data_IF_452815150246
#
_entry.id   IF_452815150246
#
_cell.length_a   1.000
_cell.length_b   1.000
_cell.length_c   1.000
_cell.angle_alpha   90.00
_cell.angle_beta   90.00
_cell.angle_gamma   90.00
#
_symmetry.space_group_name_H-M   'P 1'
#
loop_
_entity.id
_entity.type
_entity.pdbx_description
1 polymer ?
#
# COMPACT_ATOMS: atom_id res chain seq x y z
N UNK A 1 6.96 28.95 9.67
CA UNK A 1 5.81 28.34 8.61
C UNK A 1 6.76 27.02 8.27
N UNK A 2 6.29 25.60 8.89
CA UNK A 2 7.05 24.31 8.49
C UNK A 2 7.29 24.20 7.31
N UNK A 3 8.46 23.84 7.36
CA UNK A 3 9.48 23.15 5.98
C UNK A 3 8.95 22.45 5.12
N UNK A 4 7.93 21.71 5.50
CA UNK A 4 6.86 20.73 5.07
C UNK A 4 5.54 21.29 4.57
N UNK A 5 4.99 21.29 3.46
CA UNK A 5 4.38 21.48 2.80
C UNK A 5 3.29 20.05 2.46
N UNK A 6 2.55 19.68 2.97
CA UNK A 6 1.39 18.65 2.89
C UNK A 6 -0.03 18.92 1.83
N UNK A 7 0.01 18.46 0.77
CA UNK A 7 -1.08 19.20 -0.51
C UNK A 7 -1.76 17.52 -0.80
N UNK A 8 -2.81 17.90 -1.64
CA UNK A 8 -3.26 16.49 -2.00
C UNK A 8 -4.01 17.11 -3.71
N UNK A 9 -4.30 15.50 -4.42
CA UNK A 9 -4.54 16.23 -5.63
C UNK A 9 -6.00 15.69 -5.70
N UNK A 10 -6.80 15.95 -4.56
CA UNK A 10 -8.37 16.34 -4.79
C UNK A 10 -8.13 16.82 -3.76
N UNK A 11 -8.94 17.46 -3.57
CA UNK A 11 -10.08 18.71 -2.43
C UNK A 11 -10.22 17.62 -1.49
N UNK A 12 -10.62 18.01 -0.78
CA UNK A 12 -11.32 17.44 0.72
C UNK A 12 -10.39 15.91 0.33
N UNK A 13 -9.82 14.79 0.46
CA UNK A 13 -8.91 14.09 0.40
C UNK A 13 -9.54 13.47 1.97
N UNK A 14 -9.96 12.74 2.19
CA UNK A 14 -9.83 12.42 4.05
C UNK A 14 -8.06 11.93 4.13
N UNK A 15 -7.95 11.00 3.50
CA UNK A 15 -6.42 9.99 3.50
C UNK A 15 -5.47 10.93 3.62
N UNK A 16 -5.26 12.46 2.61
CA UNK A 16 -4.58 13.39 2.85
C UNK A 16 -4.40 14.10 4.07
N UNK A 17 -6.17 14.73 4.49
CA UNK A 17 -6.14 15.15 5.30
C UNK A 17 -5.74 14.54 6.45
N UNK A 18 -5.83 13.59 7.20
CA UNK A 18 -5.50 12.59 7.68
C UNK A 18 -3.66 12.28 7.85
N UNK A 19 -3.00 12.66 6.94
CA UNK A 19 -1.60 12.96 7.06
C UNK A 19 -1.29 13.88 7.04
N UNK A 20 -1.69 15.28 6.38
CA UNK A 20 -1.89 16.33 7.13
C UNK A 20 -1.84 16.68 8.54
N UNK A 21 -2.79 16.57 9.18
CA UNK A 21 -2.92 16.07 10.51
C UNK A 21 -1.81 15.39 11.30
N UNK A 22 -1.87 13.98 10.73
CA UNK A 22 -0.73 13.35 11.49
C UNK A 22 0.52 13.88 11.73
N UNK A 23 1.06 14.80 10.14
CA UNK A 23 1.85 15.64 10.45
C UNK A 23 2.47 16.23 10.72
N UNK A 24 0.85 17.12 11.65
CA UNK A 24 1.02 18.24 12.57
C UNK A 24 1.04 19.51 11.82
N UNK A 25 0.67 19.22 10.72
CA UNK A 25 0.20 20.71 9.38
C UNK A 25 -0.76 21.18 10.56
N UNK A 26 -0.41 23.02 10.50
CA UNK A 26 -1.20 23.65 10.92
C UNK A 26 -2.41 24.30 9.95
N UNK A 27 -1.69 24.55 8.67
CA UNK A 27 -2.75 24.92 7.92
C UNK A 27 -4.06 23.94 6.79
N UNK A 28 -5.55 23.76 7.08
CA UNK A 28 -5.53 22.80 5.90
C UNK A 28 -5.29 23.36 4.61
N UNK A 29 -5.52 21.57 4.39
CA UNK A 29 -4.55 21.61 2.57
C UNK A 29 -5.11 23.02 1.75
N UNK A 30 -7.02 23.28 1.78
CA UNK A 30 -7.99 23.99 1.14
C UNK A 30 -6.93 25.73 1.30
N UNK A 31 -6.32 25.71 2.59
CA UNK A 31 -5.41 27.34 2.44
C UNK A 31 -4.20 27.13 2.24
N UNK A 32 -3.96 25.72 1.63
CA UNK A 32 -2.55 26.18 1.29
C UNK A 32 -2.02 25.65 -0.40
N UNK A 33 -3.35 25.64 -1.42
CA UNK A 33 -3.59 24.70 -2.31
C UNK A 33 -5.42 25.03 -2.87
N UNK A 34 -5.34 25.90 -4.30
CA UNK A 34 -6.43 25.58 -4.41
C UNK A 34 -6.35 24.60 -5.80
N UNK A 35 -7.47 23.72 -5.90
CA UNK A 35 -7.61 22.75 -6.92
C UNK A 35 -8.95 23.27 -8.11
N UNK A 36 -8.46 23.95 -8.84
CA UNK A 36 -9.74 24.31 -9.90
C UNK A 36 -9.35 23.63 -10.87
N UNK A 37 -11.13 22.76 -11.32
CA UNK A 37 -11.42 22.43 -12.74
C UNK A 37 -11.97 23.62 -13.26
N UNK A 38 -12.03 23.85 -14.72
CA UNK A 38 -12.24 24.22 -15.61
C UNK A 38 -13.61 24.27 -16.48
N UNK A 39 -14.34 25.13 -17.03
CA UNK A 39 -15.62 24.31 -17.57
C UNK A 39 -15.40 23.34 -18.63
N UNK A 40 -14.20 23.48 -18.82
CA UNK A 40 -14.18 22.88 -20.60
C UNK A 40 -12.89 21.47 -19.87
N UNK A 41 -12.99 21.20 -18.37
CA UNK A 41 -12.28 20.07 -17.66
C UNK A 41 -10.54 20.12 -17.79
N UNK A 42 -10.24 21.47 -18.03
CA UNK A 42 -8.75 21.63 -17.41
C UNK A 42 -8.73 22.21 -16.35
N UNK A 43 -7.39 21.33 -15.37
CA UNK A 43 -7.27 21.74 -14.42
C UNK A 43 -6.34 22.65 -13.98
N UNK A 44 -6.22 23.50 -13.07
CA UNK A 44 -5.16 24.35 -12.76
C UNK A 44 -5.14 24.31 -10.83
N UNK A 45 -3.82 23.84 -10.92
CA UNK A 45 -3.78 23.62 -8.80
C UNK A 45 -2.55 25.07 -8.93
N UNK A 46 -3.35 25.53 -7.92
CA UNK A 46 -2.72 27.07 -7.34
C UNK A 46 -2.15 27.33 -6.05
N UNK A 47 -1.02 27.70 -5.55
CA UNK A 47 -0.11 27.34 -4.59
C UNK A 47 -0.48 29.22 -3.90
N UNK A 48 -1.52 29.13 -2.88
CA UNK A 48 -1.79 30.67 -2.09
C UNK A 48 -1.10 31.22 -1.58
N UNK A 49 -0.89 32.21 -1.56
CA UNK A 49 0.24 33.03 -0.87
C UNK A 49 -0.56 34.37 -0.60
N UNK A 50 -0.34 34.95 1.19
CA UNK A 50 -0.93 35.88 1.87
C UNK A 50 -0.56 36.84 1.22
N UNK A 51 0.83 37.41 0.66
CA UNK A 51 1.28 38.55 0.13
C UNK A 51 2.10 38.14 -1.24
N UNK A 52 1.85 38.72 -1.84
CA UNK A 52 2.83 38.64 -2.75
C UNK A 52 3.74 40.28 -3.36
N UNK A 53 4.48 40.12 -3.40
CA UNK A 53 5.71 41.39 -4.04
C UNK A 53 6.20 40.72 -5.27
N UNK A 54 6.92 42.01 -5.65
CA UNK A 54 7.82 41.57 -7.20
C UNK A 54 8.70 40.43 -6.65
N UNK A 55 9.46 40.58 -5.67
CA UNK A 55 10.63 39.72 -5.12
C UNK A 55 10.57 38.55 -4.58
N UNK A 56 8.90 38.54 -4.25
CA UNK A 56 8.34 37.32 -4.07
C UNK A 56 7.57 36.25 -5.14
N UNK A 57 7.48 36.58 -5.49
CA UNK A 57 6.63 36.47 -6.90
C UNK A 57 7.30 35.15 -7.74
N UNK A 58 6.65 33.76 -7.84
CA UNK A 58 7.35 32.55 -7.85
C UNK A 58 8.04 32.26 -7.24
N UNK A 59 8.45 32.80 -5.63
CA UNK A 59 9.19 32.19 -4.61
C UNK A 59 8.31 31.62 -3.39
N UNK A 60 7.05 31.48 -3.50
CA UNK A 60 6.10 31.20 -2.56
C UNK A 60 6.86 30.13 -1.82
N UNK A 61 7.25 29.13 -1.98
CA UNK A 61 7.67 27.94 -1.91
C UNK A 61 9.11 27.46 -1.28
N UNK A 62 9.70 28.60 -1.75
CA UNK A 62 11.03 28.74 -1.54
C UNK A 62 11.63 28.07 -0.39
N UNK A 63 12.56 27.06 -0.24
CA UNK A 63 13.34 26.39 1.16
C UNK A 63 12.11 25.37 1.72
N UNK A 64 11.16 25.00 0.75
CA UNK A 64 10.04 24.30 1.33
C UNK A 64 10.42 22.62 0.26
N UNK A 65 9.69 21.95 1.17
CA UNK A 65 9.22 20.31 1.03
C UNK A 65 8.21 20.53 0.56
N UNK A 66 7.78 19.90 -0.68
CA UNK A 66 5.89 19.52 -0.72
C UNK A 66 6.02 18.35 -0.94
N UNK A 67 5.11 17.67 -0.64
CA UNK A 67 4.57 16.26 -0.37
C UNK A 67 2.96 16.26 -0.68
N UNK A 68 3.06 15.19 -1.95
CA UNK A 68 1.78 15.72 -2.86
C UNK A 68 0.89 14.40 -2.59
N UNK A 69 -0.36 14.44 -1.99
CA UNK A 69 -0.80 13.10 -1.21
C UNK A 69 -1.68 12.78 -2.27
N UNK A 70 -1.24 11.27 -2.72
CA UNK A 70 -2.36 11.03 -4.34
C UNK A 70 -2.91 9.53 -3.82
N UNK A 71 -4.03 9.73 -3.54
CA UNK A 71 -5.05 8.65 -3.34
C UNK A 71 -6.05 8.32 -4.06
N UNK A 72 -6.44 6.68 -4.43
CA UNK A 72 -7.38 6.59 -5.25
C UNK A 72 -8.79 7.40 -4.82
N UNK A 73 -9.35 7.91 -5.84
CA UNK A 73 -10.95 8.50 -6.07
C UNK A 73 -11.51 8.03 -6.41
N UNK A 74 -13.41 8.17 -6.01
CA UNK A 74 -14.66 7.48 -6.45
C UNK A 74 -14.93 8.52 -7.65
N UNK A 75 -14.12 9.70 -7.78
CA UNK A 75 -14.60 10.71 -8.75
C UNK A 75 -13.71 11.05 -9.56
N UNK A 76 -12.41 10.39 -10.35
CA UNK A 76 -11.05 10.88 -10.81
C UNK A 76 -10.72 9.25 -11.21
N UNK A 77 -10.68 9.29 -12.65
CA UNK A 77 -10.02 7.93 -12.90
C UNK A 77 -8.36 7.93 -12.55
N UNK A 78 -7.50 7.15 -12.46
CA UNK A 78 -6.19 7.26 -11.97
C UNK A 78 -5.15 7.81 -13.46
N UNK A 79 -5.71 8.46 -14.63
CA UNK A 79 -5.10 8.96 -15.23
C UNK A 79 -5.53 10.34 -15.15
N UNK A 80 -6.68 10.90 -14.85
CA UNK A 80 -6.67 12.18 -14.26
C UNK A 80 -6.10 12.44 -13.18
N UNK A 81 -6.00 11.64 -12.03
CA UNK A 81 -5.30 11.81 -10.84
C UNK A 81 -3.77 12.13 -11.07
N UNK A 82 -2.92 11.11 -12.41
CA UNK A 82 -1.90 10.84 -12.77
C UNK A 82 -1.22 12.65 -13.56
N UNK A 83 -2.39 12.87 -13.97
CA UNK A 83 -2.50 14.54 -14.51
C UNK A 83 -2.22 15.57 -13.62
N UNK A 84 -3.06 15.77 -12.86
CA UNK A 84 -3.51 16.33 -11.15
C UNK A 84 -2.59 16.59 -10.67
N UNK A 85 -1.28 15.02 -10.43
CA UNK A 85 0.16 15.38 -9.74
C UNK A 85 0.92 16.08 -10.56
N UNK A 86 0.90 16.08 -12.11
CA UNK A 86 1.99 16.46 -12.56
C UNK A 86 2.13 17.90 -12.58
N UNK A 87 0.51 18.23 -12.50
CA UNK A 87 0.82 19.85 -12.53
C UNK A 87 0.42 20.21 -11.17
N UNK A 88 0.49 19.71 -10.42
CA UNK A 88 0.46 20.15 -8.86
C UNK A 88 2.50 19.76 -8.66
N UNK A 89 3.10 19.18 -8.99
CA UNK A 89 4.23 19.16 -9.00
C UNK A 89 5.25 20.23 -9.71
N UNK A 90 4.62 20.86 -11.14
CA UNK A 90 4.98 21.43 -11.48
C UNK A 90 4.97 22.69 -11.19
N UNK A 91 3.53 23.41 -10.71
CA UNK A 91 3.31 24.53 -9.68
C UNK A 91 4.20 24.57 -8.71
N UNK A 92 4.57 23.34 -7.80
CA UNK A 92 5.24 23.50 -6.59
C UNK A 92 6.99 24.24 -7.25
N UNK A 93 7.14 23.43 -8.09
CA UNK A 93 8.77 23.86 -8.70
C UNK A 93 8.60 25.55 -9.40
N UNK A 94 8.18 25.48 -9.83
CA UNK A 94 7.83 26.89 -10.72
C UNK A 94 7.74 28.06 -9.29
N UNK A 95 6.60 27.48 -8.03
CA UNK A 95 6.75 28.27 -7.00
C UNK A 95 7.88 28.72 -5.70
N UNK A 96 9.14 27.55 -6.28
CA UNK A 96 10.51 27.54 -5.60
C UNK A 96 10.19 26.77 -4.55
N UNK A 97 9.88 25.66 -4.47
CA UNK A 97 9.95 23.85 -3.82
C UNK A 97 10.86 23.58 -4.20
N UNK A 98 11.71 23.55 -2.96
CA UNK A 98 13.33 22.93 -3.14
C UNK A 98 13.28 21.49 -3.30
N UNK A 99 12.23 20.79 -3.19
CA UNK A 99 11.59 19.26 -3.55
C UNK A 99 10.34 18.56 -3.31
N UNK A 100 10.01 17.72 -4.39
CA UNK A 100 8.47 17.29 -4.26
C UNK A 100 8.63 15.90 -4.07
N UNK A 101 7.76 15.60 -3.32
CA UNK A 101 7.60 13.89 -3.47
C UNK A 101 6.27 13.75 -3.36
N UNK A 102 6.17 12.89 -4.16
CA UNK A 102 4.81 12.27 -4.46
C UNK A 102 4.47 11.16 -3.83
N UNK A 103 3.61 11.04 -2.53
CA UNK A 103 2.89 10.09 -1.73
C UNK A 103 1.93 8.71 -2.34
N UNK A 104 1.95 8.32 -3.19
CA UNK A 104 0.80 7.73 -4.25
C UNK A 104 1.16 5.95 -3.44
N UNK A 105 0.30 5.94 -2.31
CA UNK A 105 0.30 4.70 -1.16
C UNK A 105 -0.20 3.21 -2.32
N UNK A 106 -0.63 3.37 -3.69
CA UNK A 106 -1.12 2.51 -4.11
C UNK A 106 -0.71 2.70 -5.36
N UNK A 107 0.70 2.71 -5.79
CA UNK A 107 1.61 3.16 -7.13
C UNK A 107 1.18 2.67 -8.33
N UNK A 108 0.49 4.24 -9.14
CA UNK A 108 0.04 4.15 -10.36
C UNK A 108 0.64 3.18 -11.57
N UNK A 109 0.16 2.23 -12.34
CA UNK A 109 0.90 1.74 -13.25
C UNK A 109 2.22 0.57 -13.00
N UNK A 110 2.11 0.27 -11.54
CA UNK A 110 2.90 -0.73 -10.84
C UNK A 110 3.01 -2.00 -11.81
N UNK A 111 1.18 -2.50 -12.36
CA UNK A 111 1.51 -3.53 -12.48
C UNK A 111 1.65 -3.78 -14.34
N UNK A 112 2.22 -2.79 -14.57
CA UNK A 112 2.30 -2.44 -16.14
C UNK A 112 3.86 -2.31 -16.45
N UNK A 113 4.57 -2.90 -15.77
CA UNK A 113 6.14 -3.11 -15.36
C UNK A 113 6.79 -3.62 -16.71
N UNK A 114 6.05 -3.99 -17.89
CA UNK A 114 6.58 -4.54 -18.99
C UNK A 114 6.56 -4.46 -20.54
N UNK A 115 7.17 -4.31 -21.11
CA UNK A 115 7.07 -3.74 -22.45
C UNK A 115 8.05 -4.77 -23.50
N UNK A 116 7.79 -4.53 -24.80
CA UNK A 116 8.25 -5.49 -25.71
C UNK A 116 10.16 -5.22 -25.74
N UNK A 117 10.48 -3.91 -25.17
CA UNK A 117 11.44 -3.93 -25.04
C UNK A 117 12.44 -4.21 -23.21
N UNK A 118 11.79 -5.03 -22.38
CA UNK A 118 11.75 -4.90 -21.24
C UNK A 118 13.05 -5.96 -21.58
N UNK A 119 14.41 -5.90 -20.87
CA UNK A 119 15.21 -6.67 -20.80
C UNK A 119 15.85 -7.11 -19.92
N UNK A 120 15.60 -6.84 -18.53
CA UNK A 120 15.85 -7.07 -17.01
C UNK A 120 14.45 -7.01 -16.38
N UNK A 121 13.84 -7.77 -16.75
CA UNK A 121 12.54 -8.28 -16.06
C UNK A 121 12.46 -9.98 -16.00
N UNK A 122 12.28 -10.18 -14.77
CA UNK A 122 12.68 -11.46 -14.27
C UNK A 122 11.75 -12.68 -14.96
N UNK A 123 10.55 -12.28 -15.43
CA UNK A 123 9.41 -12.89 -16.20
C UNK A 123 9.41 -12.46 -17.53
N UNK A 124 10.47 -11.94 -18.41
CA UNK A 124 10.53 -12.04 -19.77
C UNK A 124 12.20 -12.06 -20.10
N UNK A 125 12.20 -13.10 -20.23
CA UNK A 125 13.65 -14.01 -20.11
C UNK A 125 13.93 -13.91 -21.76
N UNK A 126 12.89 -14.27 -22.69
CA UNK A 126 12.82 -15.05 -24.19
C UNK A 126 11.61 -13.94 -24.86
N UNK A 127 11.90 -14.38 -26.43
CA UNK A 127 11.46 -14.02 -27.01
C UNK A 127 9.43 -14.35 -26.95
N UNK A 128 9.37 -15.10 -26.91
CA UNK A 128 8.07 -15.63 -26.38
C UNK A 128 7.46 -14.80 -25.31
N UNK A 129 7.81 -14.47 -24.39
CA UNK A 129 7.40 -13.51 -23.04
C UNK A 129 7.56 -12.43 -23.61
N UNK A 130 8.49 -12.05 -24.92
CA UNK A 130 8.19 -10.56 -24.95
C UNK A 130 7.19 -10.00 -25.89
N UNK A 131 7.17 -11.24 -26.92
CA UNK A 131 6.05 -11.06 -28.12
C UNK A 131 4.85 -10.86 -27.67
N UNK A 132 4.15 -11.27 -26.17
CA UNK A 132 2.93 -11.16 -25.82
C UNK A 132 2.86 -9.60 -25.67
N UNK A 133 4.01 -8.83 -25.38
CA UNK A 133 3.99 -6.88 -25.05
C UNK A 133 4.27 -6.10 -26.43
N UNK A 134 4.10 -7.10 -27.47
CA UNK A 134 4.60 -6.06 -29.04
C UNK A 134 2.68 -5.53 -29.25
N UNK A 135 3.56 -4.48 -29.38
CA UNK A 135 2.46 -2.86 -29.24
C UNK A 135 2.37 -2.05 -28.10
N UNK A 136 2.66 -2.86 -27.19
CA UNK A 136 2.24 -1.93 -25.45
C UNK A 136 3.30 -1.16 -25.26
N UNK A 137 3.53 -0.08 -24.72
CA UNK A 137 3.90 0.66 -23.98
C UNK A 137 4.13 -0.22 -22.39
N UNK A 138 5.76 0.00 -21.74
CA UNK A 138 6.09 -0.02 -20.44
C UNK A 138 5.58 0.84 -19.68
N UNK A 139 4.30 1.14 -19.28
CA UNK A 139 3.26 1.95 -18.85
C UNK A 139 4.35 2.34 -17.20
N UNK A 140 4.43 2.13 -16.47
CA UNK A 140 5.42 1.90 -15.04
C UNK A 140 6.98 3.12 -15.16
N UNK A 141 7.44 2.55 -16.65
CA UNK A 141 8.28 3.16 -17.08
C UNK A 141 8.05 4.51 -17.65
N UNK A 142 7.17 5.03 -18.28
CA UNK A 142 6.16 6.19 -18.71
C UNK A 142 5.78 6.86 -17.77
N UNK A 143 5.17 6.75 -16.67
CA UNK A 143 4.79 7.02 -16.08
C UNK A 143 5.99 8.13 -15.27
N UNK A 144 6.99 6.98 -14.61
CA UNK A 144 8.62 7.63 -14.19
C UNK A 144 8.86 8.78 -14.83
N UNK A 145 9.01 8.51 -16.29
CA UNK A 145 9.30 9.95 -16.61
C UNK A 145 8.56 10.94 -16.79
N UNK A 146 7.54 10.96 -16.33
CA UNK A 146 6.30 12.35 -16.68
C UNK A 146 6.81 12.83 -15.20
N UNK A 147 6.64 12.15 -14.38
CA UNK A 147 6.59 12.54 -12.73
C UNK A 147 7.89 13.56 -12.92
N UNK A 148 8.76 12.44 -13.55
CA UNK A 148 10.34 13.47 -13.17
C UNK A 148 10.25 15.20 -14.70
N UNK A 149 9.73 14.25 -15.33
CA UNK A 149 9.56 15.70 -16.04
C UNK A 149 8.75 16.82 -15.64
N UNK A 150 7.47 16.67 -14.59
CA UNK A 150 6.76 17.41 -13.48
C UNK A 150 7.54 17.88 -12.79
N UNK A 151 8.97 17.49 -12.37
CA UNK A 151 9.04 18.28 -11.78
C UNK A 151 9.49 16.92 -9.93
N UNK A 152 8.55 16.12 -9.83
CA UNK A 152 8.84 15.30 -8.55
C UNK A 152 10.21 14.52 -8.63
N UNK A 153 10.59 14.61 -7.40
CA UNK A 153 11.94 14.02 -7.21
C UNK A 153 12.04 12.74 -6.58
N UNK A 154 10.71 12.64 -5.65
CA UNK A 154 11.11 11.14 -5.00
C UNK A 154 9.67 10.75 -5.21
N UNK A 155 8.92 9.41 -5.10
CA UNK A 155 7.92 9.14 -5.31
C UNK A 155 8.20 7.93 -3.89
N UNK A 156 6.98 8.25 -3.05
CA UNK A 156 6.51 7.41 -1.70
C UNK A 156 5.34 5.87 -1.76
N UNK A 157 6.01 4.93 -1.73
CA UNK A 157 4.71 3.79 -2.33
C UNK A 157 4.40 2.93 -1.13
N UNK A 158 3.63 1.93 -0.91
CA UNK A 158 3.49 1.37 0.09
C UNK A 158 3.24 -0.37 -0.52
N UNK A 159 4.16 -1.49 0.06
CA UNK A 159 4.27 -2.93 -0.71
C UNK A 159 3.75 -3.11 -1.77
N UNK A 160 4.56 -2.38 -2.98
CA UNK A 160 4.59 -2.46 -4.03
C UNK A 160 4.87 -4.08 -4.61
N UNK A 161 3.68 -4.55 -5.59
CA UNK A 161 3.93 -5.83 -5.96
C UNK A 161 5.03 -6.51 -6.63
N UNK A 162 6.06 -5.67 -7.20
CA UNK A 162 7.75 -5.79 -7.79
C UNK A 162 8.41 -4.98 -7.38
N UNK A 163 9.08 -4.87 -5.82
CA UNK A 163 9.66 -3.65 -5.80
C UNK A 163 10.99 -3.84 -6.59
N UNK A 164 11.76 -4.97 -6.41
CA UNK A 164 12.93 -4.61 -7.14
C UNK A 164 12.98 -4.37 -8.60
N UNK A 165 11.63 -4.75 -9.23
CA UNK A 165 11.43 -3.98 -10.55
C UNK A 165 11.06 -2.79 -10.82
N UNK A 166 10.23 -2.13 -9.84
CA UNK A 166 9.73 -1.10 -10.03
C UNK A 166 11.39 -0.27 -9.15
N UNK A 167 12.13 -0.26 -8.43
CA UNK A 167 13.27 0.49 -8.00
C UNK A 167 14.03 0.69 -9.40
N UNK A 168 14.34 -0.59 -9.89
CA UNK A 168 15.17 -0.46 -11.36
C UNK A 168 14.43 0.54 -12.46
N UNK A 169 13.42 0.73 -12.83
CA UNK A 169 12.72 1.50 -13.43
C UNK A 169 12.82 2.63 -13.32
N UNK A 170 12.99 3.22 -11.72
CA UNK A 170 13.00 4.53 -11.23
C UNK A 170 13.93 4.79 -11.04
N UNK A 171 15.70 4.13 -10.89
CA UNK A 171 16.59 4.28 -10.65
C UNK A 171 17.28 4.53 -11.97
N UNK A 172 16.53 3.86 -13.36
CA UNK A 172 17.19 3.86 -14.31
C UNK A 172 16.59 5.66 -14.85
N UNK A 173 15.09 5.99 -14.82
CA UNK A 173 14.71 7.47 -15.34
C UNK A 173 15.76 8.54 -14.36
N UNK A 174 15.66 8.25 -13.19
CA UNK A 174 16.03 8.97 -12.61
C UNK A 174 17.99 9.40 -12.24
N UNK A 175 18.67 8.65 -13.06
CA UNK A 175 20.11 8.26 -12.94
C UNK A 175 20.59 9.26 -12.56
N UNK A 176 20.33 11.11 -12.50
CA UNK A 176 21.34 11.88 -11.85
C UNK A 176 21.27 12.11 -10.81
N UNK A 177 19.79 11.20 -10.17
CA UNK A 177 19.54 11.09 -9.01
C UNK A 177 19.27 12.80 -7.90
N UNK A 178 18.83 12.94 -6.70
CA UNK A 178 18.10 13.99 -6.33
C UNK A 178 18.97 15.11 -5.70
N UNK A 179 19.17 16.55 -5.33
CA UNK A 179 19.76 17.40 -4.73
C UNK A 179 19.74 16.60 -2.58
N UNK A 180 18.94 15.96 -2.63
CA UNK A 180 18.92 14.78 -0.98
C UNK A 180 19.75 13.43 -1.33
N UNK A 181 20.14 13.37 -2.14
CA UNK A 181 20.78 11.49 -1.72
C UNK A 181 19.36 10.61 -1.60
N UNK A 182 18.19 10.65 -1.71
CA UNK A 182 16.87 9.72 -1.67
C UNK A 182 16.70 9.11 -2.79
N UNK A 183 16.48 8.05 -2.69
CA UNK A 183 16.15 7.03 -3.40
C UNK A 183 14.70 7.56 -4.39
N UNK A 184 14.45 7.62 -5.58
CA UNK A 184 13.82 8.17 -6.88
C UNK A 184 12.49 7.40 -6.18
N UNK A 185 12.46 6.17 -5.74
CA UNK A 185 11.39 5.26 -5.32
C UNK A 185 11.07 4.88 -3.50
N UNK A 186 10.66 5.52 -2.86
CA UNK A 186 10.52 4.55 -1.09
C UNK A 186 9.42 4.09 -1.43
N UNK A 187 9.71 2.49 -1.45
CA UNK A 187 8.92 1.31 -1.28
C UNK A 187 8.97 0.89 0.47
N UNK A 188 7.73 1.67 1.12
CA UNK A 188 7.61 1.31 2.56
C UNK A 188 7.57 -0.11 2.97
N UNK A 189 7.57 -0.69 3.55
CA UNK A 189 7.36 -2.41 3.76
C UNK A 189 5.98 -2.32 4.94
N UNK A 190 5.28 -2.57 4.80
CA UNK A 190 3.60 -2.54 5.51
C UNK A 190 4.23 -3.57 6.78
N UNK A 191 5.03 -5.11 6.20
CA UNK A 191 5.17 -6.36 6.94
C UNK A 191 5.57 -5.71 8.78
N UNK A 192 6.12 -4.84 9.58
CA UNK A 192 6.37 -4.64 10.66
C UNK A 192 4.88 -4.53 11.24
N UNK A 193 4.25 -3.62 10.36
CA UNK A 193 2.70 -3.06 10.71
C UNK A 193 1.80 -4.20 11.00
N UNK A 194 1.91 -4.99 10.07
CA UNK A 194 0.80 -6.24 10.12
C UNK A 194 1.41 -7.04 10.69
N UNK A 195 2.59 -7.75 11.08
CA UNK A 195 3.17 -8.75 11.92
C UNK A 195 2.82 -7.58 13.33
N UNK A 196 2.75 -6.84 13.68
CA UNK A 196 2.30 -6.09 15.16
C UNK A 196 0.52 -6.50 15.41
N UNK A 197 -0.30 -6.03 14.49
CA UNK A 197 -1.15 -5.69 14.14
C UNK A 197 -1.90 -7.28 14.52
N UNK A 198 -1.12 -8.45 14.13
CA UNK A 198 -1.83 -9.89 14.31
C UNK A 198 -0.96 -10.34 15.70
N UNK A 199 -0.13 -9.72 16.60
CA UNK A 199 0.34 -10.12 18.16
C UNK A 199 -0.64 -9.37 18.93
N UNK A 200 -1.25 -8.07 18.86
CA UNK A 200 -2.13 -7.41 18.93
C UNK A 200 -3.85 -7.61 18.77
N UNK A 201 -4.00 -7.98 17.95
CA UNK A 201 -5.68 -8.21 17.81
C UNK A 201 -6.16 -9.20 18.50
N UNK A 202 -5.62 -10.29 19.17
CA UNK A 202 -6.27 -11.06 20.00
C UNK A 202 -6.89 -12.16 19.33
N UNK A 203 -6.63 -12.35 18.06
CA UNK A 203 -7.61 -13.17 16.69
C UNK A 203 -7.49 -14.61 17.12
N UNK A 204 -5.66 -14.48 17.63
CA UNK A 204 -4.90 -15.65 18.20
C UNK A 204 -4.28 -16.00 18.97
N UNK A 205 -3.74 -17.17 19.69
CA UNK A 205 -3.51 -17.41 21.08
C UNK A 205 -1.86 -17.59 20.64
N UNK A 206 -1.24 -17.15 21.32
CA UNK A 206 0.06 -16.44 20.95
C UNK A 206 1.42 -17.70 21.51
N UNK A 207 0.76 -18.60 21.75
CA UNK A 207 1.25 -19.63 23.12
C UNK A 207 2.34 -20.48 21.96
N UNK A 208 3.80 -20.57 22.75
CA UNK A 208 4.78 -21.35 22.19
C UNK A 208 5.59 -20.83 20.93
N UNK A 209 5.63 -19.25 20.72
CA UNK A 209 5.81 -18.70 19.30
C UNK A 209 5.38 -19.19 18.48
N UNK A 210 3.95 -19.13 18.37
CA UNK A 210 3.13 -19.73 17.62
C UNK A 210 2.90 -20.89 16.75
N UNK A 211 3.60 -21.34 17.78
CA UNK A 211 3.00 -22.87 17.42
C UNK A 211 1.36 -23.62 16.92
N UNK A 212 0.69 -22.64 16.92
CA UNK A 212 -0.63 -22.47 16.49
C UNK A 212 -1.15 -21.95 15.38
N UNK A 213 -0.09 -21.23 14.70
CA UNK A 213 -0.03 -20.57 13.86
C UNK A 213 0.04 -20.96 12.47
N UNK A 214 -0.94 -20.67 11.32
CA UNK A 214 0.04 -20.66 10.31
C UNK A 214 -0.22 -19.79 9.54
N UNK A 215 0.71 -19.51 7.98
CA UNK A 215 1.14 -18.46 7.73
C UNK A 215 0.86 -18.90 6.00
N UNK A 216 0.18 -18.17 5.05
CA UNK A 216 -0.25 -19.05 3.88
C UNK A 216 0.42 -17.63 2.92
N UNK A 217 1.42 -18.31 2.23
CA UNK A 217 0.80 -17.64 0.44
C UNK A 217 0.67 -18.21 -0.50
N UNK A 218 -0.85 -17.43 -0.79
CA UNK A 218 -1.31 -17.52 -1.94
C UNK A 218 -0.41 -18.12 -3.38
N UNK A 219 0.51 -17.48 -3.06
CA UNK A 219 1.31 -17.93 -4.93
C UNK A 219 2.44 -17.46 -4.45
N UNK A 220 3.68 -17.89 -5.09
CA UNK A 220 4.82 -17.88 -5.28
C UNK A 220 5.47 -16.20 -4.91
N UNK A 221 5.22 -15.11 -5.62
CA UNK A 221 4.89 -14.00 -5.35
C UNK A 221 4.72 -13.33 -4.04
N UNK A 222 3.84 -14.03 -3.59
CA UNK A 222 3.93 -13.35 -2.24
C UNK A 222 4.97 -13.67 -0.63
N UNK A 223 5.19 -14.89 -1.27
CA UNK A 223 6.51 -15.82 0.04
C UNK A 223 7.36 -14.99 0.66
N UNK A 224 8.22 -14.31 -0.10
CA UNK A 224 9.02 -13.36 0.54
C UNK A 224 7.83 -12.04 1.76
N UNK A 225 7.09 -11.50 1.21
CA UNK A 225 6.35 -10.64 1.83
C UNK A 225 5.64 -11.54 3.26
N UNK A 226 4.79 -12.46 2.87
CA UNK A 226 4.49 -13.60 4.24
C UNK A 226 5.62 -14.00 5.47
N UNK A 227 6.67 -14.43 4.53
CA UNK A 227 8.21 -14.77 5.50
C UNK A 227 8.55 -13.35 6.60
N UNK A 228 8.86 -12.15 6.08
CA UNK A 228 8.83 -10.83 6.40
C UNK A 228 7.53 -10.74 7.38
N UNK A 229 6.34 -10.34 7.69
CA UNK A 229 5.59 -10.68 8.46
C UNK A 229 5.53 -11.69 9.33
N UNK A 230 5.83 -12.96 8.81
CA UNK A 230 6.44 -14.03 10.40
C UNK A 230 7.56 -13.82 11.14
N UNK A 231 8.89 -13.44 10.23
CA UNK A 231 10.07 -12.72 11.31
C UNK A 231 9.47 -11.45 12.33
N UNK A 232 8.92 -10.73 11.70
CA UNK A 232 8.75 -9.49 12.66
C UNK A 232 7.80 -9.59 13.59
N UNK A 233 6.61 -10.90 13.03
CA UNK A 233 5.82 -11.28 14.38
C UNK A 233 6.72 -11.89 15.71
N UNK A 234 8.04 -12.52 15.39
CA UNK A 234 8.70 -13.31 16.27
C UNK A 234 8.71 -14.74 16.48
N UNK A 235 6.92 -15.08 15.77
CA UNK A 235 6.12 -16.43 16.19
C UNK A 235 7.18 -17.60 14.87
N UNK A 236 8.75 -17.70 15.55
CA UNK A 236 8.59 -18.39 14.53
C UNK A 236 8.84 -20.29 14.69
N UNK A 237 7.57 -20.53 15.89
CA UNK A 237 7.09 -22.06 15.65
C UNK A 237 6.12 -22.17 14.58
N UNK A 238 5.57 -20.98 14.28
CA UNK A 238 4.66 -21.31 13.21
C UNK A 238 5.04 -21.83 11.88
N UNK A 239 3.96 -22.28 11.13
CA UNK A 239 3.89 -22.92 9.83
C UNK A 239 3.95 -21.92 8.73
N UNK A 240 4.74 -21.78 7.42
CA UNK A 240 4.19 -21.44 5.83
C UNK A 240 4.38 -22.38 5.03
N UNK A 241 3.04 -22.14 4.33
CA UNK A 241 2.72 -22.98 3.30
C UNK A 241 2.89 -22.27 2.15
N UNK A 242 2.81 -22.47 0.77
CA UNK A 242 2.87 -21.99 -0.28
C UNK A 242 2.02 -22.78 -1.38
N UNK A 243 1.27 -22.13 -1.91
CA UNK A 243 0.23 -22.51 -2.72
C UNK A 243 0.73 -22.66 -4.25
N UNK A 244 1.01 -23.84 -4.91
CA UNK A 244 1.22 -23.38 -6.27
C UNK A 244 0.30 -23.17 -7.44
N UNK A 245 0.50 -22.17 -8.37
CA UNK A 245 -0.72 -22.38 -9.56
C UNK A 245 -0.10 -23.02 -10.59
N UNK A 246 -1.41 -24.07 -11.00
CA UNK A 246 -1.15 -24.59 -12.17
C UNK A 246 -1.96 -24.32 -12.87
N UNK A 247 -1.31 -23.59 -14.49
CA UNK A 247 -2.45 -23.11 -15.45
C UNK A 247 -2.73 -23.77 -16.42
N UNK A 248 -3.77 -24.74 -16.69
CA UNK A 248 -4.32 -25.35 -17.15
C UNK A 248 -4.87 -25.31 -18.77
N UNK A 249 -4.78 -23.79 -18.89
CA UNK A 249 -5.66 -23.34 -19.54
C UNK A 249 -5.79 -21.44 -19.35
N UNK A 250 -6.35 -20.53 -20.52
CA UNK A 250 -6.59 -19.42 -20.42
C UNK A 250 -7.52 -19.10 -19.11
N UNK A 251 -8.02 -19.78 -18.73
CA UNK A 251 -9.57 -19.93 -17.85
C UNK A 251 -9.55 -20.79 -16.29
N UNK A 252 -8.72 -21.68 -16.38
CA UNK A 252 -9.14 -22.91 -15.41
C UNK A 252 -7.65 -22.88 -14.36
N UNK A 253 -7.92 -22.22 -13.27
CA UNK A 253 -6.70 -22.11 -12.46
C UNK A 253 -7.13 -23.64 -11.57
N UNK A 254 -6.10 -24.65 -11.99
CA UNK A 254 -5.70 -25.35 -11.08
C UNK A 254 -5.28 -25.27 -9.61
N UNK A 255 -6.12 -25.46 -8.27
CA UNK A 255 -4.96 -25.16 -7.15
C UNK A 255 -4.38 -26.49 -6.79
N UNK A 256 -3.10 -26.70 -7.27
CA UNK A 256 -2.64 -27.69 -6.50
C UNK A 256 -2.19 -27.64 -4.89
N UNK A 257 -2.62 -27.85 -3.95
CA UNK A 257 -2.96 -28.23 -2.69
C UNK A 257 -1.49 -28.80 -2.45
N UNK A 258 -0.70 -28.14 -1.75
CA UNK A 258 0.91 -28.71 -1.42
C UNK A 258 0.59 -29.93 -0.55
N UNK A 259 1.40 -31.04 -0.50
CA UNK A 259 1.49 -32.24 0.65
C UNK A 259 0.84 -31.43 1.93
N UNK A 260 1.97 -30.09 1.65
CA UNK A 260 2.21 -29.26 3.13
C UNK A 260 0.83 -29.02 3.64
N UNK A 261 -0.09 -28.72 3.43
CA UNK A 261 -1.67 -28.33 3.83
C UNK A 261 -1.51 -28.91 5.21
N UNK A 262 -1.31 -30.32 5.34
CA UNK A 262 -1.57 -30.97 6.98
C UNK A 262 -1.18 -30.45 7.61
N UNK A 263 0.38 -29.64 7.53
CA UNK A 263 1.10 -28.72 8.57
C UNK A 263 -0.48 -27.52 9.24
N UNK A 264 -1.18 -27.42 8.41
CA UNK A 264 -2.28 -26.42 8.54
C UNK A 264 -2.91 -26.68 9.54
N UNK A 265 -3.39 -27.93 9.71
CA UNK A 265 -4.57 -28.78 10.81
C UNK A 265 -4.91 -27.83 12.32
N UNK A 266 -6.02 -27.40 12.47
CA UNK A 266 -6.12 -27.31 13.74
C UNK A 266 -5.17 -25.85 14.24
N UNK A 267 -4.76 -25.19 13.45
CA UNK A 267 -4.43 -23.94 13.15
C UNK A 267 -4.79 -22.62 12.94
N UNK A 268 -5.04 -21.52 13.62
CA UNK A 268 -5.19 -20.36 12.94
C UNK A 268 -4.42 -19.77 12.03
N UNK A 269 -4.87 -19.23 10.64
CA UNK A 269 -4.28 -19.67 9.94
C UNK A 269 -4.38 -17.94 8.69
N UNK A 270 -3.19 -17.57 8.80
CA UNK A 270 -3.24 -16.08 7.86
C UNK A 270 -2.63 -15.96 6.46
N UNK A 271 -3.75 -15.50 5.39
CA UNK A 271 -3.25 -15.88 4.35
C UNK A 271 -3.31 -14.16 4.12
N UNK A 272 -1.84 -14.20 3.40
CA UNK A 272 -1.63 -12.74 3.32
C UNK A 272 -0.52 -12.51 1.98
N UNK A 273 -1.52 -11.36 1.12
CA UNK A 273 -1.34 -11.07 -0.32
C UNK A 273 -1.14 -9.28 -0.17
N UNK A 274 -0.18 -8.94 -1.40
CA UNK A 274 -0.34 -7.34 -1.64
C UNK A 274 -1.92 -6.97 -2.15
N UNK A 275 -2.04 -7.65 -2.74
CA UNK A 275 -3.56 -7.22 -3.76
C UNK A 275 -4.21 -7.84 -4.09
N UNK A 276 -5.79 -7.32 -3.83
CA UNK A 276 -7.24 -7.68 -4.39
C UNK A 276 -7.82 -6.91 -4.87
N UNK A 277 -8.11 -7.74 -6.30
CA UNK A 277 -9.44 -6.63 -7.52
C UNK A 277 -10.71 -7.75 -7.19
N UNK A 278 -10.78 -8.85 -7.61
CA UNK A 278 -11.80 -9.25 -7.63
C UNK A 278 -11.64 -10.48 -6.47
N UNK A 279 -10.81 -11.00 -6.18
CA UNK A 279 -10.40 -12.04 -4.86
C UNK A 279 -10.98 -13.50 -5.01
N UNK A 280 -10.90 -13.57 -6.48
CA UNK A 280 -11.51 -14.89 -7.04
C UNK A 280 -10.39 -16.11 -6.83
N UNK A 281 -9.22 -15.85 -6.70
CA UNK A 281 -7.76 -16.75 -6.17
C UNK A 281 -8.29 -16.29 -4.55
N UNK A 282 -8.32 -15.77 -4.11
CA UNK A 282 -8.20 -16.16 -2.52
C UNK A 282 -9.70 -16.95 -2.11
N UNK A 283 -11.03 -16.61 -2.97
CA UNK A 283 -12.03 -17.49 -2.67
C UNK A 283 -11.78 -19.07 -2.68
N UNK A 284 -10.87 -19.27 -3.85
CA UNK A 284 -10.73 -20.65 -4.13
C UNK A 284 -9.87 -21.28 -3.28
N UNK A 285 -8.32 -20.06 -2.78
CA UNK A 285 -7.52 -20.54 -1.78
C UNK A 285 -8.25 -21.34 -0.12
N UNK A 286 -9.19 -19.63 0.16
CA UNK A 286 -9.81 -20.51 1.26
C UNK A 286 -10.84 -21.44 1.14
N UNK A 287 -11.65 -21.62 0.15
CA UNK A 287 -12.40 -23.17 -0.01
C UNK A 287 -11.52 -23.73 -0.16
N UNK A 288 -10.41 -24.47 -0.80
CA UNK A 288 -9.80 -25.64 -0.81
C UNK A 288 -9.20 -25.84 0.68
N UNK A 289 -8.55 -24.64 1.14
CA UNK A 289 -7.88 -25.39 2.80
C UNK A 289 -9.60 -25.63 3.50
N UNK A 290 -10.36 -25.20 3.68
CA UNK A 290 -11.69 -25.15 4.45
C UNK A 290 -12.31 -26.62 3.90
N UNK A 291 -12.45 -26.71 2.98
CA UNK A 291 -12.87 -28.02 2.43
C UNK A 291 -12.08 -29.20 2.54
N UNK A 292 -10.98 -28.92 2.68
CA UNK A 292 -9.65 -30.58 2.81
C UNK A 292 -9.82 -31.24 3.93
N UNK A 293 -10.33 -32.43 4.22
CA UNK A 293 -10.43 -33.35 4.87
C UNK A 293 -8.90 -33.36 5.44
N UNK A 294 -8.11 -32.95 5.35
CA UNK A 294 -6.53 -33.18 5.47
C UNK A 294 -6.77 -31.99 6.56
N UNK A 295 -6.42 -30.46 6.04
CA UNK A 295 -6.02 -29.32 7.21
C UNK A 295 -7.09 -29.00 7.79
N UNK A 296 -8.55 -28.65 7.69
CA UNK A 296 -9.81 -28.76 9.23
C UNK A 296 -8.85 -27.89 9.72
N UNK A 297 -8.74 -25.93 9.14
CA UNK A 297 -8.04 -25.14 9.92
C UNK A 297 -9.09 -24.92 11.10
N UNK A 298 -8.65 -24.18 12.45
CA UNK A 298 -9.45 -23.54 13.24
C UNK A 298 -10.11 -22.41 12.94
N UNK A 299 -9.23 -21.06 12.40
CA UNK A 299 -9.80 -20.29 11.96
C UNK A 299 -9.01 -19.70 10.51
N UNK A 300 -9.71 -19.12 9.44
CA UNK A 300 -9.29 -18.39 8.68
C UNK A 300 -9.29 -16.98 8.34
N UNK A 301 -8.30 -16.13 8.42
CA UNK A 301 -8.21 -14.87 8.08
C UNK A 301 -7.26 -14.56 7.02
N UNK A 302 -7.52 -13.42 6.37
CA UNK A 302 -6.98 -12.77 5.11
C UNK A 302 -6.42 -11.52 5.14
N UNK A 303 -5.55 -11.40 5.24
CA UNK A 303 -5.16 -10.06 4.41
C UNK A 303 -4.29 -9.59 2.86
N UNK A 304 -4.72 -8.21 3.01
CA UNK A 304 -4.55 -7.73 1.60
C UNK A 304 -3.88 -6.20 1.73
N UNK A 305 -3.01 -5.72 1.52
CA UNK A 305 -2.93 -4.32 1.32
C UNK A 305 -3.55 -3.55 0.92
N UNK A 306 -3.51 -3.88 -0.85
CA UNK A 306 -4.17 -2.96 -1.83
C UNK A 306 -5.53 -3.39 -2.14
N UNK A 307 -6.63 -2.99 -1.57
CA UNK A 307 -8.09 -3.52 -1.98
C UNK A 307 -8.66 -2.86 -2.41
N UNK A 308 -9.23 -3.22 -3.64
CA UNK A 308 -10.65 -2.33 -4.90
C UNK A 308 -11.92 -3.64 -4.27
N UNK A 309 -12.99 -2.84 -3.54
CA UNK A 309 -13.93 -3.53 -2.97
C UNK A 309 -14.92 -3.12 -4.33
N UNK A 310 -14.33 -3.98 -5.18
CA UNK A 310 -15.67 -4.66 -7.03
C UNK A 310 -16.84 -5.24 -5.93
N UNK A 311 -17.98 -5.95 -6.73
CA UNK A 311 -19.20 -6.45 -6.62
C UNK A 311 -18.59 -7.68 -6.33
N UNK A 312 -17.96 -8.16 -7.24
CA UNK A 312 -16.83 -9.37 -7.20
C UNK A 312 -16.10 -9.66 -6.08
N UNK A 313 -15.18 -9.06 -6.18
CA UNK A 313 -14.32 -8.79 -4.50
C UNK A 313 -15.29 -8.86 -3.19
N UNK A 314 -16.27 -8.48 -3.23
CA UNK A 314 -17.44 -8.57 -1.97
C UNK A 314 -17.88 -9.60 -1.62
N UNK A 315 -18.46 -10.22 -3.02
CA UNK A 315 -19.29 -11.68 -3.30
C UNK A 315 -17.67 -12.80 -2.76
N UNK A 316 -16.73 -12.76 -3.08
CA UNK A 316 -16.05 -13.97 -3.14
C UNK A 316 -14.97 -13.72 -2.10
N UNK A 317 -15.22 -12.35 -1.65
CA UNK A 317 -14.64 -12.29 0.24
C UNK A 317 -15.55 -12.97 1.07
N UNK A 318 -16.87 -12.81 0.96
CA UNK A 318 -17.75 -12.97 2.19
C UNK A 318 -17.98 -14.58 2.07
N UNK A 319 -17.12 -15.31 1.86
CA UNK A 319 -16.90 -16.41 2.19
C UNK A 319 -17.70 -17.35 3.84
N UNK A 320 -18.16 -18.28 4.40
CA UNK A 320 -18.36 -18.46 5.05
C UNK A 320 -17.34 -18.93 6.42
N UNK A 321 -15.91 -20.06 5.26
CA UNK A 321 -15.20 -20.03 5.82
C UNK A 321 -14.36 -18.82 6.51
N UNK A 322 -14.22 -17.91 5.75
CA UNK A 322 -13.42 -16.26 6.12
C UNK A 322 -13.95 -16.18 7.83
N UNK A 323 -13.16 -16.06 8.44
CA UNK A 323 -13.24 -15.72 9.46
C UNK A 323 -13.29 -13.99 9.66
N UNK A 324 -11.94 -13.15 8.93
CA UNK A 324 -11.82 -12.05 9.07
C UNK A 324 -11.15 -11.62 7.99
N UNK A 325 -11.39 -10.63 7.20
CA UNK A 325 -10.81 -9.95 6.06
C UNK A 325 -10.11 -8.60 6.70
N UNK A 326 -8.97 -8.42 6.73
CA UNK A 326 -7.99 -7.63 6.94
C UNK A 326 -7.07 -6.72 6.02
N UNK A 327 -7.46 -5.05 5.85
CA UNK A 327 -7.18 -4.67 4.89
C UNK A 327 -6.26 -3.25 5.65
N UNK A 328 -5.49 -2.52 4.68
CA UNK A 328 -4.73 -1.10 4.49
C UNK A 328 -5.83 0.09 3.80
N UNK A 329 -5.81 1.50 4.33
CA UNK A 329 -6.45 1.98 3.16
C UNK A 329 -5.43 2.77 2.23
N UNK A 330 -4.45 2.12 1.92
CA UNK A 330 -3.86 2.26 0.50
C UNK A 330 -4.62 2.80 -0.44
N UNK A 331 -6.21 2.61 -0.28
CA UNK A 331 -6.96 2.85 -0.75
C UNK A 331 -8.62 3.14 -0.75
N UNK A 332 -8.51 4.15 -0.38
CA UNK A 332 -9.74 4.95 0.27
C UNK A 332 -11.05 4.67 0.26
N UNK A 333 -11.23 4.41 -0.84
CA UNK A 333 -12.66 3.58 -1.35
C UNK A 333 -13.05 2.42 -0.26
N UNK A 334 -12.21 1.64 0.40
CA UNK A 334 -12.22 0.83 1.46
C UNK A 334 -13.26 1.30 2.69
N UNK A 335 -12.90 2.60 3.06
CA UNK A 335 -13.75 2.84 4.31
C UNK A 335 -15.10 3.09 3.99
N UNK A 336 -15.46 3.26 2.81
CA UNK A 336 -17.01 3.20 2.25
C UNK A 336 -17.72 2.44 2.40
N UNK A 337 -19.05 2.25 3.88
CA UNK A 337 -19.85 1.55 4.09
C UNK A 337 -20.81 1.02 3.50
N UNK A 338 -21.06 1.96 2.23
CA UNK A 338 -22.41 1.31 1.32
C UNK A 338 -21.58 0.22 0.35
N UNK A 339 -20.05 1.01 -0.13
CA UNK A 339 -19.32 0.10 -1.08
C UNK A 339 -18.99 -1.01 -0.33
N UNK A 340 -18.82 -1.92 1.19
CA UNK A 340 -18.39 -2.67 1.53
C UNK A 340 -19.80 -3.86 1.80
N UNK A 341 -21.05 -3.54 2.02
CA UNK A 341 -21.70 -4.29 1.44
C UNK A 341 -21.68 -5.61 2.85
N UNK A 342 -22.31 -6.58 2.60
CA UNK A 342 -22.39 -7.83 3.89
C UNK A 342 -20.51 -8.09 4.06
N UNK A 343 -19.65 -7.88 3.30
CA UNK A 343 -18.04 -7.60 3.73
C UNK A 343 -17.94 -6.90 4.81
N UNK A 344 -18.59 -5.64 5.42
CA UNK A 344 -18.68 -4.69 6.60
C UNK A 344 -18.41 -5.71 7.59
N UNK A 345 -19.17 -6.86 8.02
CA UNK A 345 -19.15 -7.85 9.20
C UNK A 345 -18.03 -8.72 9.35
N UNK A 346 -17.45 -8.17 8.49
CA UNK A 346 -15.99 -9.05 8.52
C UNK A 346 -14.58 -8.54 8.07
N UNK A 347 -14.53 -7.28 7.43
CA UNK A 347 -13.60 -6.82 7.33
C UNK A 347 -12.88 -5.85 8.08
N UNK A 348 -11.74 -5.27 8.34
CA UNK A 348 -11.14 -4.70 9.49
C UNK A 348 -10.09 -3.86 8.34
N UNK A 349 -9.74 -2.36 8.86
CA UNK A 349 -9.23 -1.56 8.04
C UNK A 349 -8.11 -0.65 9.03
N UNK A 350 -7.45 -0.92 8.79
CA UNK A 350 -5.61 -0.63 9.02
C UNK A 350 -5.36 1.09 8.36
N UNK A 351 -5.96 2.09 9.44
CA UNK A 351 -5.33 3.18 9.10
C UNK A 351 -3.89 3.53 9.09
N UNK A 352 -3.21 3.60 7.70
CA UNK A 352 -1.93 4.63 7.92
C UNK A 352 -1.15 5.68 7.69
N UNK A 353 -2.41 6.21 7.36
CA UNK A 353 -2.03 8.10 7.71
C UNK A 353 -0.77 8.20 8.62
N UNK A 354 -0.87 7.92 9.76
CA UNK A 354 -0.23 8.46 11.18
C UNK A 354 1.65 7.56 10.53
N UNK A 355 1.32 6.42 10.00
CA UNK A 355 2.62 5.35 9.51
C UNK A 355 3.14 6.35 8.62
N UNK A 356 2.63 6.98 7.39
CA UNK A 356 3.10 7.58 6.26
C UNK A 356 3.64 9.13 7.18
N UNK A 357 2.93 9.83 7.51
CA UNK A 357 3.17 10.98 8.06
C UNK A 357 4.69 11.03 8.92
N UNK A 358 4.70 9.47 9.71
CA UNK A 358 5.78 9.36 10.19
C UNK A 358 7.10 9.04 8.98
N UNK A 359 6.87 8.25 8.25
CA UNK A 359 7.77 8.12 7.06
C UNK A 359 8.16 9.57 6.29
N UNK A 360 7.34 10.54 6.28
CA UNK A 360 7.73 11.81 5.73
C UNK A 360 8.47 12.40 6.56
N UNK A 361 8.60 12.63 7.74
CA UNK A 361 9.15 12.98 8.87
C UNK A 361 10.55 12.76 8.52
N UNK A 362 10.99 11.31 8.72
CA UNK A 362 11.86 10.66 8.67
C UNK A 362 13.13 10.92 7.13
N UNK A 363 12.03 11.07 5.72
CA UNK A 363 12.44 11.15 4.50
C UNK A 363 13.10 12.39 4.58
N UNK A 364 13.22 13.32 5.88
CA UNK A 364 13.39 14.83 5.45
C UNK A 364 14.31 14.87 6.85
N UNK A 365 14.89 14.00 7.94
CA UNK A 365 16.21 14.66 8.07
C UNK A 365 17.32 14.54 8.25
N UNK A 366 17.38 13.85 7.41
CA UNK A 366 18.84 13.04 7.05
C UNK A 366 19.28 12.63 5.50
N UNK A 367 20.28 12.97 5.12
CA UNK A 367 21.14 11.98 3.45
C UNK A 367 20.82 10.83 4.38
N UNK A 368 21.00 10.19 4.84
CA UNK A 368 20.85 8.68 5.32
C UNK A 368 19.74 8.59 5.75
N UNK A 369 18.66 7.92 5.01
CA UNK A 369 17.57 7.12 5.26
C UNK A 369 18.37 5.63 6.41
N UNK A 370 17.49 6.01 7.45
CA UNK A 370 17.71 4.46 8.08
C UNK A 370 17.16 3.18 7.31
N UNK A 371 18.28 2.31 7.62
CA UNK A 371 18.19 0.93 6.88
C UNK A 371 16.49 0.72 7.08
N UNK A 372 16.06 1.22 8.53
CA UNK A 372 14.95 0.51 9.10
C UNK A 372 14.15 1.26 8.89
N UNK A 373 13.75 2.58 7.61
CA UNK A 373 12.73 3.40 7.16
C UNK A 373 11.76 2.19 6.66
N UNK A 374 12.41 0.55 5.88
CA UNK A 374 11.24 -0.22 5.54
C UNK A 374 11.12 -0.62 6.84
N UNK A 375 11.70 -1.53 7.76
CA UNK A 375 11.03 -1.78 9.16
C UNK A 375 11.36 -0.99 10.05
N UNK A 376 9.80 0.41 10.33
CA UNK A 376 10.26 1.60 11.23
C UNK A 376 10.38 0.62 12.50
N UNK A 377 10.55 0.16 13.50
CA UNK A 377 10.74 -0.28 14.40
C UNK A 377 10.45 1.02 15.39
N UNK A 378 10.74 2.23 15.25
CA UNK A 378 10.30 3.11 16.31
C UNK A 378 8.66 3.34 15.61
N UNK A 379 8.06 3.11 15.16
CA UNK A 379 6.48 3.04 14.26
C UNK A 379 5.81 2.19 14.84
N UNK A 380 5.92 0.77 14.70
CA UNK A 380 5.89 -0.06 15.25
C UNK A 380 5.58 -0.35 16.85
N UNK A 381 6.09 0.59 17.03
CA UNK A 381 6.28 0.55 19.07
C UNK A 381 4.91 1.29 19.40
N UNK A 382 4.61 2.38 18.78
CA UNK A 382 3.62 2.97 19.34
C UNK A 382 2.42 2.59 18.81
N UNK A 383 1.94 2.45 20.57
CA UNK A 383 -0.02 2.20 20.35
C UNK A 383 -0.75 2.92 19.51
N UNK A 384 -0.34 4.04 18.69
CA UNK A 384 -1.14 5.13 18.19
C UNK A 384 -1.11 4.41 16.55
N UNK A 385 -0.53 3.57 16.32
CA UNK A 385 -0.34 3.21 15.09
C UNK A 385 -1.58 2.01 14.21
N UNK A 386 -2.10 2.11 15.60
CA UNK A 386 -3.44 0.84 15.57
C UNK A 386 -4.89 1.40 15.86
N UNK A 387 -5.07 2.52 14.57
CA UNK A 387 -6.18 2.99 14.43
C UNK A 387 -7.09 2.08 13.75
N UNK A 388 -7.58 1.34 13.97
CA UNK A 388 -8.26 0.03 12.95
C UNK A 388 -9.70 1.02 13.13
N UNK A 389 -10.92 0.97 11.79
CA UNK A 389 -11.60 1.36 11.47
C UNK A 389 -13.00 0.51 12.05
N UNK A 390 -13.35 0.94 13.55
CA UNK A 390 -14.02 1.06 14.44
C UNK A 390 -15.54 0.83 13.94
N UNK A 391 -15.38 1.56 13.08
CA UNK A 391 -16.97 1.25 11.62
C UNK A 391 -17.26 0.12 12.04
N UNK A 392 -16.51 -1.24 11.86
CA UNK A 392 -16.75 -2.81 11.60
C UNK A 392 -17.16 -2.76 12.86
N UNK A 393 -18.17 -3.19 13.07
CA UNK A 393 -19.02 -3.29 14.72
C UNK A 393 -18.69 -5.42 14.88
N UNK A 394 -17.44 -5.08 14.81
CA UNK A 394 -16.71 -6.48 14.83
C UNK A 394 -16.99 -6.77 16.41
N UNK A 395 -17.20 -7.95 16.46
CA UNK A 395 -17.19 -8.12 18.05
C UNK A 395 -16.33 -8.68 18.64
N UNK A 396 -14.80 -9.16 17.35
CA UNK A 396 -13.61 -9.29 18.14
C UNK A 396 -12.60 -7.86 18.45
N UNK A 397 -13.49 -6.42 18.11
CA UNK A 397 -12.48 -5.51 18.52
C UNK A 397 -13.06 -5.02 19.73
N UNK A 398 -13.31 -5.38 20.56
CA UNK A 398 -14.08 -5.09 21.71
C UNK A 398 -13.10 -4.56 22.26
N UNK A 399 -12.46 -3.06 22.90
CA UNK A 399 -11.51 -2.89 23.73
C UNK A 399 -11.14 -3.43 25.03
N UNK A 400 -11.84 -4.42 25.28
CA UNK A 400 -12.06 -5.02 26.83
C UNK A 400 -10.97 -6.72 26.48
N UNK A 401 -10.90 -7.00 25.07
CA UNK A 401 -10.56 -7.81 24.35
C UNK A 401 -8.80 -7.85 24.03
N UNK A 402 -8.35 -6.69 24.22
CA UNK A 402 -7.14 -6.61 23.62
C UNK A 402 -6.36 -6.45 25.44
N UNK A 403 -6.41 -7.56 26.38
CA UNK A 403 -5.79 -7.87 27.22
C UNK A 403 -4.48 -8.23 26.95
N UNK A 404 -3.16 -7.18 27.05
CA UNK A 404 -1.93 -7.36 26.98
C UNK A 404 -1.79 -8.86 27.39
N UNK A 405 -1.34 -9.69 26.29
CA UNK A 405 -0.90 -11.24 26.68
C UNK A 405 0.75 -10.52 26.52
N UNK A 406 1.01 -10.43 27.98
CA UNK A 406 2.29 -10.55 28.42
C UNK A 406 2.75 -11.43 27.37
N UNK A 407 3.80 -11.60 26.89
CA UNK A 407 4.61 -12.52 26.25
C UNK A 407 5.93 -12.77 27.43
N UNK A 408 5.45 -14.11 28.51
CA UNK A 408 6.00 -14.96 28.84
C UNK A 408 6.67 -15.35 28.22
N UNK A 409 8.07 -14.80 28.42
CA UNK A 409 9.36 -14.45 27.70
C UNK A 409 9.70 -16.47 28.25
#
# INVERSE_FOLDING_TARGET
>A
MSKHIIVSNVSDAPFALGVGYAHSQENDISDIIALKTFINNEFCPRFLQDHVTEETLGYGLEGKSVYIVSSHSAYYSRNELAMRNYLIASAAKENGAEFVALVEPDLFYSAQDRGPRTLDHPQVTDFASREKFVGQPCSAEMYAQLLKTSGVDCVMTVHNHKPDVMSKIYQNVYHEGNTRNIPPLLNLDISPLIANYILRSGFVRLWNYGEHVGFVAPDEGAVEFVNRVREFSGLHNSVLVTFKKTRSGQRDVTLNISEDVELLKDRDIFILDDMVRTGGTIAANISAIAESKRCRPKNIFFYSTHTTISQEARENLNSPYLNQFITSNTIPGVLNRDVQGRLRKKIIILKIEKWIANAIRHCLKEAQLPEDIYGINSVTQSDELYEVDLSTKNPLHNKSRIQQYELTI
#
